data_IF_401893406139
#
_entry.id   IF_401893406139
#
_cell.length_a   1.000
_cell.length_b   1.000
_cell.length_c   1.000
_cell.angle_alpha   90.00
_cell.angle_beta   90.00
_cell.angle_gamma   90.00
#
_symmetry.space_group_name_H-M   'P 1'
#
loop_
_entity.id
_entity.type
_entity.pdbx_description
1 polymer ?
#
# COMPACT_ATOMS: atom_id res chain seq x y z
N UNK A 1 17.47 21.40 -1.46
CA UNK A 1 17.93 19.76 -1.47
C UNK A 1 16.64 18.88 -1.37
N UNK A 2 16.17 18.69 -2.63
CA UNK A 2 14.92 17.85 -2.51
C UNK A 2 14.81 16.79 -1.82
N UNK A 3 14.46 15.98 -0.96
CA UNK A 3 14.20 15.12 -0.31
C UNK A 3 13.61 14.05 -1.28
N UNK A 4 14.30 13.29 -1.81
CA UNK A 4 14.05 12.06 -2.96
C UNK A 4 13.23 11.16 -2.49
N UNK A 5 12.94 10.95 -1.24
CA UNK A 5 12.53 9.47 -0.71
C UNK A 5 10.93 10.02 -0.13
N UNK A 6 9.96 9.35 -0.77
CA UNK A 6 8.45 9.39 0.14
C UNK A 6 8.41 9.41 1.04
N UNK A 7 9.05 8.10 1.97
CA UNK A 7 9.31 7.69 3.28
C UNK A 7 10.00 8.08 3.97
N UNK A 8 10.65 9.68 3.71
CA UNK A 8 11.82 10.25 4.57
C UNK A 8 12.97 9.23 4.92
N UNK A 9 13.36 7.98 4.22
CA UNK A 9 14.55 6.85 4.82
C UNK A 9 14.77 6.40 4.06
N UNK A 10 16.23 6.89 3.86
CA UNK A 10 16.87 5.80 2.62
C UNK A 10 18.44 4.88 4.02
N UNK A 11 17.89 3.86 3.14
CA UNK A 11 18.78 3.00 3.73
C UNK A 11 20.31 2.91 3.19
N UNK A 12 21.27 2.44 4.27
CA UNK A 12 22.81 2.89 3.35
C UNK A 12 23.13 1.67 2.94
N UNK A 13 22.51 0.65 2.80
CA UNK A 13 23.08 -0.66 2.05
C UNK A 13 21.58 -1.49 1.77
N UNK A 14 21.95 -2.30 0.54
CA UNK A 14 20.54 -3.32 0.00
C UNK A 14 20.52 -4.26 0.94
N UNK A 15 21.56 -4.49 2.33
CA UNK A 15 20.81 -5.79 3.38
C UNK A 15 19.58 -5.08 3.56
N UNK A 16 20.48 -3.44 4.78
CA UNK A 16 19.40 -3.17 5.29
C UNK A 16 17.94 -2.47 4.79
N UNK A 17 17.60 -2.68 3.60
CA UNK A 17 16.51 -2.63 3.07
C UNK A 17 15.43 -3.53 2.52
N UNK A 18 16.87 -4.60 2.64
CA UNK A 18 15.74 -6.25 2.64
C UNK A 18 15.00 -6.34 3.80
N UNK A 19 15.78 -6.18 4.94
CA UNK A 19 15.63 -6.50 5.99
C UNK A 19 14.45 -5.40 6.71
N UNK A 20 14.67 -4.51 6.45
CA UNK A 20 13.17 -3.14 6.41
C UNK A 20 12.08 -4.01 5.73
N UNK A 21 12.05 -4.09 4.53
CA UNK A 21 10.84 -4.71 3.64
C UNK A 21 10.51 -5.73 4.59
N UNK A 22 11.29 -6.88 4.85
CA UNK A 22 11.09 -7.89 5.42
C UNK A 22 10.08 -7.96 6.72
N UNK A 23 10.47 -6.69 7.79
CA UNK A 23 10.10 -6.79 9.01
C UNK A 23 9.03 -5.38 8.49
N UNK A 24 8.69 -5.05 7.55
CA UNK A 24 7.58 -4.27 7.11
C UNK A 24 6.11 -5.05 7.28
N UNK A 25 6.50 -6.06 6.11
CA UNK A 25 5.85 -7.43 5.83
C UNK A 25 5.29 -8.02 7.14
N UNK A 26 6.00 -8.34 7.95
CA UNK A 26 5.87 -9.30 9.07
C UNK A 26 4.88 -8.07 9.89
N UNK A 27 4.97 -6.78 9.99
CA UNK A 27 4.38 -5.72 10.99
C UNK A 27 2.98 -5.55 10.10
N UNK A 28 2.50 -6.15 9.11
CA UNK A 28 1.40 -5.79 8.35
C UNK A 28 -0.11 -6.98 9.60
N UNK A 29 -0.61 -5.60 9.64
CA UNK A 29 -1.97 -5.99 10.93
C UNK A 29 -3.27 -6.74 9.95
N UNK A 30 -3.63 -8.19 10.19
CA UNK A 30 -4.56 -8.96 9.66
C UNK A 30 -5.56 -8.48 9.83
N UNK A 31 -6.44 -7.35 10.71
CA UNK A 31 -7.23 -6.75 10.69
C UNK A 31 -7.26 -5.74 9.00
N UNK A 32 -6.34 -4.87 9.31
CA UNK A 32 -6.01 -4.02 7.44
C UNK A 32 -6.25 -4.69 6.77
N UNK A 33 -5.45 -5.70 6.54
CA UNK A 33 -5.89 -6.59 5.24
C UNK A 33 -7.31 -6.98 5.20
N UNK A 34 -7.91 -7.39 5.85
CA UNK A 34 -9.40 -8.04 6.08
C UNK A 34 -10.48 -6.88 5.64
N UNK A 35 -9.68 -5.72 6.33
CA UNK A 35 -10.63 -4.11 5.96
C UNK A 35 -10.43 -4.15 3.96
N UNK A 36 -9.57 -4.01 3.47
CA UNK A 36 -9.13 -4.02 2.33
C UNK A 36 -10.15 -4.94 1.66
N UNK A 37 -10.23 -6.27 2.13
CA UNK A 37 -10.63 -7.08 1.54
C UNK A 37 -11.86 -7.03 1.42
N UNK A 38 -12.44 -6.76 2.51
CA UNK A 38 -14.26 -6.21 2.26
C UNK A 38 -14.31 -4.99 1.58
N UNK A 39 -13.34 -4.12 1.71
CA UNK A 39 -14.20 -3.47 0.47
C UNK A 39 -14.01 -3.61 -0.78
N UNK A 40 -13.54 -4.76 -1.33
CA UNK A 40 -13.79 -4.90 -2.74
C UNK A 40 -15.02 -4.66 -3.25
N UNK A 41 -15.80 -5.19 -3.05
CA UNK A 41 -17.20 -5.81 -3.53
C UNK A 41 -17.39 -3.44 -3.85
N UNK A 42 -17.48 -2.73 -3.04
CA UNK A 42 -17.97 -1.51 -3.26
C UNK A 42 -17.05 -1.00 -4.22
N UNK A 43 -15.56 -1.36 -4.18
CA UNK A 43 -14.68 -1.00 -5.56
C UNK A 43 -15.25 -1.55 -6.77
N UNK A 44 -15.56 -2.63 -6.98
CA UNK A 44 -16.05 -2.89 -8.07
C UNK A 44 -17.60 -2.38 -8.57
N UNK A 45 -18.44 -2.00 -7.62
CA UNK A 45 -19.85 -1.76 -7.47
C UNK A 45 -19.56 0.31 -8.45
N UNK A 46 -18.23 0.73 -7.91
CA UNK A 46 -17.50 1.59 -7.81
C UNK A 46 -17.13 2.00 -9.84
N UNK A 47 -16.63 0.76 -10.21
CA UNK A 47 -16.20 1.06 -11.53
C UNK A 47 -17.14 0.52 -12.25
N UNK A 48 -18.47 -0.08 -11.98
CA UNK A 48 -19.37 -0.44 -13.23
C UNK A 48 -20.34 1.20 -12.67
N UNK A 49 -20.62 2.05 -11.55
CA UNK A 49 -20.69 3.26 -11.98
C UNK A 49 -20.52 3.85 -12.47
N UNK A 50 -19.06 4.55 -12.47
CA UNK A 50 -18.18 4.86 -12.97
C UNK A 50 -17.93 4.93 -14.76
N UNK A 51 -18.95 3.92 -15.22
CA UNK A 51 -18.52 3.46 -16.34
C UNK A 51 -17.18 2.68 -16.75
N UNK A 52 -16.50 2.06 -16.49
CA UNK A 52 -14.85 1.91 -16.16
C UNK A 52 -14.12 2.97 -16.28
N UNK A 53 -14.69 4.03 -15.50
CA UNK A 53 -13.72 5.61 -15.12
C UNK A 53 -13.27 5.67 -13.94
N UNK A 54 -12.18 6.06 -13.70
CA UNK A 54 -11.06 6.15 -12.54
C UNK A 54 -12.19 6.06 -11.15
N UNK A 55 -11.82 5.03 -10.14
CA UNK A 55 -12.46 5.40 -8.80
C UNK A 55 -11.75 5.99 -7.53
N UNK A 56 -12.52 6.43 -6.94
CA UNK A 56 -11.58 6.89 -5.83
C UNK A 56 -10.23 6.12 -4.86
N UNK A 57 -10.96 4.93 -5.06
CA UNK A 57 -9.73 3.85 -4.90
C UNK A 57 -8.44 3.99 -5.52
#
# INVERSE_FOLDING_TARGET
TEIVYKDGKQYKCLKDLISAIERSGDSINQPKVNTVIASMPSRIFEVITNKGGRTHY
#
